data_IF_592063111343
#
_entry.id   IF_592063111343
#
_cell.length_a   1.000
_cell.length_b   1.000
_cell.length_c   1.000
_cell.angle_alpha   90.00
_cell.angle_beta   90.00
_cell.angle_gamma   90.00
#
_symmetry.space_group_name_H-M   'P 1'
#
loop_
_entity.id
_entity.type
_entity.pdbx_description
1 polymer ?
#
# COMPACT_ATOMS: atom_id res chain seq x y z
N UNK A 1 -37.99 -114.90 -95.52
CA UNK A 1 -38.15 -113.63 -95.08
C UNK A 1 -37.49 -113.86 -93.64
N UNK A 2 -36.83 -112.25 -93.79
CA UNK A 2 -36.00 -111.64 -92.49
C UNK A 2 -36.15 -110.49 -91.85
N UNK A 3 -37.26 -110.58 -91.26
CA UNK A 3 -38.02 -109.35 -91.10
C UNK A 3 -37.70 -109.23 -89.02
N UNK A 4 -37.73 -110.26 -88.31
CA UNK A 4 -37.28 -110.37 -86.98
C UNK A 4 -36.03 -109.94 -86.88
N UNK A 5 -34.60 -110.37 -87.70
CA UNK A 5 -33.79 -109.80 -87.25
C UNK A 5 -32.96 -108.29 -87.10
N UNK A 6 -33.74 -107.71 -88.44
CA UNK A 6 -33.86 -106.23 -87.81
C UNK A 6 -34.36 -105.45 -87.22
N UNK A 7 -35.94 -105.68 -86.23
CA UNK A 7 -36.32 -105.47 -85.64
C UNK A 7 -36.10 -105.63 -84.16
N UNK A 8 -34.68 -106.23 -84.09
CA UNK A 8 -34.40 -106.56 -82.74
C UNK A 8 -32.51 -105.86 -82.74
N UNK A 9 -31.84 -105.68 -84.12
CA UNK A 9 -30.78 -104.82 -83.86
C UNK A 9 -31.24 -103.66 -84.20
N UNK A 10 -32.53 -102.99 -84.58
CA UNK A 10 -33.06 -102.13 -84.13
C UNK A 10 -33.50 -101.15 -82.99
N UNK A 11 -34.25 -102.30 -81.85
CA UNK A 11 -34.28 -101.97 -80.41
C UNK A 11 -33.25 -102.18 -79.88
N UNK A 12 -31.81 -102.97 -80.18
CA UNK A 12 -30.68 -102.63 -79.43
C UNK A 12 -29.90 -101.24 -79.97
N UNK A 13 -30.05 -100.89 -80.92
CA UNK A 13 -28.84 -99.55 -81.39
C UNK A 13 -30.03 -98.64 -80.92
N UNK A 14 -31.41 -98.40 -80.61
CA UNK A 14 -31.60 -97.78 -79.91
C UNK A 14 -32.11 -97.90 -78.75
N UNK A 15 -31.75 -98.28 -77.64
CA UNK A 15 -31.30 -98.34 -76.23
C UNK A 15 -29.54 -98.81 -76.18
N UNK A 16 -28.71 -98.87 -76.90
CA UNK A 16 -27.37 -98.09 -77.25
C UNK A 16 -27.36 -96.80 -77.07
N UNK A 17 -28.14 -96.46 -78.13
CA UNK A 17 -27.72 -94.67 -78.30
C UNK A 17 -29.12 -93.91 -76.92
N UNK A 18 -29.56 -94.44 -76.29
CA UNK A 18 -29.98 -93.80 -74.92
C UNK A 18 -29.42 -94.28 -73.79
N UNK A 19 -28.88 -95.27 -73.80
CA UNK A 19 -27.75 -95.63 -72.68
C UNK A 19 -26.52 -94.29 -73.23
N UNK A 20 -26.16 -94.27 -74.05
CA UNK A 20 -24.76 -92.94 -74.80
C UNK A 20 -25.38 -91.70 -74.41
N UNK A 21 -26.88 -91.42 -74.44
CA UNK A 21 -27.64 -90.33 -74.34
C UNK A 21 -27.53 -89.92 -72.84
N UNK A 22 -28.08 -90.74 -72.22
CA UNK A 22 -28.11 -90.66 -70.35
C UNK A 22 -26.31 -90.41 -70.28
N UNK A 23 -25.29 -91.43 -70.66
CA UNK A 23 -24.17 -90.98 -69.79
C UNK A 23 -23.46 -89.80 -70.19
N UNK A 24 -23.90 -88.91 -71.52
CA UNK A 24 -23.73 -87.80 -71.30
C UNK A 24 -24.55 -86.66 -71.17
N UNK A 25 -25.87 -86.77 -70.43
CA UNK A 25 -26.24 -86.06 -69.94
C UNK A 25 -25.75 -86.13 -68.25
N UNK A 26 -25.36 -87.09 -67.35
CA UNK A 26 -24.78 -87.18 -66.37
C UNK A 26 -23.51 -86.83 -66.31
N UNK A 27 -22.75 -86.78 -67.50
CA UNK A 27 -21.25 -85.80 -67.51
C UNK A 27 -21.28 -84.50 -68.02
N UNK A 28 -23.02 -84.00 -68.52
CA UNK A 28 -22.73 -82.34 -68.73
C UNK A 28 -23.39 -82.28 -66.94
N UNK A 29 -23.83 -82.89 -66.39
CA UNK A 29 -24.65 -82.16 -65.02
C UNK A 29 -23.23 -82.17 -63.82
N UNK A 30 -22.28 -83.54 -64.00
CA UNK A 30 -20.97 -83.32 -62.86
C UNK A 30 -20.55 -82.22 -63.19
N UNK A 31 -20.27 -82.12 -65.02
CA UNK A 31 -19.71 -80.96 -65.18
C UNK A 31 -19.87 -79.27 -65.02
N UNK A 32 -21.23 -78.98 -64.99
CA UNK A 32 -21.82 -78.28 -64.34
C UNK A 32 -21.78 -78.22 -62.76
N UNK A 33 -22.02 -79.01 -62.07
CA UNK A 33 -21.89 -79.03 -61.08
C UNK A 33 -20.23 -78.58 -60.77
N UNK A 34 -19.48 -79.51 -61.21
CA UNK A 34 -18.18 -79.18 -60.70
C UNK A 34 -17.28 -77.76 -60.99
N UNK A 35 -17.98 -77.26 -62.03
CA UNK A 35 -18.01 -75.52 -62.37
C UNK A 35 -18.25 -74.44 -61.35
N UNK A 36 -19.97 -75.50 -61.01
CA UNK A 36 -20.74 -74.39 -59.58
C UNK A 36 -19.84 -74.21 -58.33
N UNK A 37 -19.60 -75.25 -57.99
CA UNK A 37 -18.50 -75.76 -56.77
C UNK A 37 -17.48 -74.88 -57.33
N UNK A 38 -16.47 -74.72 -57.83
CA UNK A 38 -15.35 -73.96 -58.56
C UNK A 38 -15.65 -72.51 -58.12
N UNK A 39 -16.65 -72.12 -59.07
CA UNK A 39 -17.26 -70.50 -59.05
C UNK A 39 -17.93 -70.04 -57.50
N UNK A 40 -18.08 -71.02 -56.77
CA UNK A 40 -18.95 -70.62 -54.76
C UNK A 40 -17.48 -70.63 -54.43
N UNK A 41 -16.47 -71.16 -54.87
CA UNK A 41 -15.56 -71.44 -54.03
C UNK A 41 -14.31 -69.84 -54.41
N UNK A 42 -14.49 -69.53 -55.29
CA UNK A 42 -13.47 -68.58 -55.98
C UNK A 42 -14.53 -67.15 -55.19
N UNK A 43 -15.98 -67.24 -55.41
CA UNK A 43 -16.70 -66.16 -54.77
C UNK A 43 -16.54 -65.99 -52.91
N UNK A 44 -16.61 -67.03 -52.58
CA UNK A 44 -16.23 -67.17 -51.41
C UNK A 44 -14.81 -66.63 -50.69
N UNK A 45 -13.74 -66.94 -51.42
CA UNK A 45 -12.54 -66.39 -51.37
C UNK A 45 -12.47 -64.64 -51.38
N UNK A 46 -13.22 -64.18 -52.37
CA UNK A 46 -13.50 -62.71 -52.67
C UNK A 46 -14.13 -62.10 -51.36
N UNK A 47 -15.22 -62.74 -51.08
CA UNK A 47 -15.82 -62.37 -49.95
C UNK A 47 -15.61 -62.05 -48.93
N UNK A 48 -14.45 -63.06 -48.45
CA UNK A 48 -13.42 -63.21 -47.23
C UNK A 48 -12.43 -61.72 -47.78
N UNK A 49 -12.02 -61.62 -48.75
CA UNK A 49 -11.07 -60.54 -49.08
C UNK A 49 -11.47 -59.22 -48.89
N UNK A 50 -13.31 -59.51 -49.44
CA UNK A 50 -13.82 -57.83 -49.09
C UNK A 50 -14.13 -57.64 -47.56
N UNK A 51 -14.28 -58.93 -46.71
CA UNK A 51 -14.69 -58.79 -45.49
C UNK A 51 -13.34 -57.90 -44.83
N UNK A 52 -12.11 -58.91 -45.10
CA UNK A 52 -10.95 -58.33 -44.40
C UNK A 52 -10.51 -56.71 -44.34
N UNK A 53 -10.77 -56.62 -45.87
CA UNK A 53 -10.89 -54.86 -46.50
C UNK A 53 -11.55 -54.21 -45.43
N UNK A 54 -13.00 -54.21 -45.32
CA UNK A 54 -13.82 -53.56 -43.96
C UNK A 54 -13.48 -53.63 -43.01
N UNK A 55 -13.03 -55.25 -42.99
CA UNK A 55 -12.93 -54.78 -41.35
C UNK A 55 -11.15 -53.70 -40.99
N UNK A 56 -10.15 -54.12 -41.80
CA UNK A 56 -9.40 -53.00 -41.75
C UNK A 56 -9.15 -51.77 -41.86
N UNK A 57 -10.02 -51.63 -42.60
CA UNK A 57 -10.84 -49.90 -42.57
C UNK A 57 -11.50 -49.64 -41.31
N UNK A 58 -12.15 -50.44 -40.70
CA UNK A 58 -13.13 -49.84 -39.36
C UNK A 58 -12.10 -50.08 -38.82
N UNK A 59 -11.25 -50.63 -38.21
CA UNK A 59 -9.99 -50.90 -37.61
C UNK A 59 -9.43 -49.64 -37.49
N UNK A 60 -8.67 -48.78 -38.61
CA UNK A 60 -7.59 -47.90 -39.25
C UNK A 60 -8.73 -46.68 -39.01
N UNK A 61 -9.85 -46.34 -38.93
CA UNK A 61 -10.80 -45.44 -38.52
C UNK A 61 -10.69 -46.01 -36.69
N UNK A 62 -11.04 -46.87 -35.96
CA UNK A 62 -11.31 -46.30 -34.89
C UNK A 62 -9.64 -45.82 -34.23
N UNK A 63 -8.15 -46.47 -34.61
CA UNK A 63 -7.32 -46.67 -34.04
C UNK A 63 -6.89 -44.59 -34.75
N UNK A 64 -7.48 -44.10 -35.17
CA UNK A 64 -7.42 -42.64 -35.81
C UNK A 64 -8.30 -41.67 -34.72
N UNK A 65 -9.33 -42.09 -34.80
CA UNK A 65 -10.41 -41.93 -33.50
C UNK A 65 -10.33 -41.51 -32.26
N UNK A 66 -9.38 -42.84 -31.60
CA UNK A 66 -8.40 -43.03 -30.53
C UNK A 66 -6.98 -41.73 -30.55
N UNK A 67 -6.44 -41.89 -31.50
CA UNK A 67 -5.42 -40.67 -31.82
C UNK A 67 -5.65 -39.16 -31.79
N UNK A 68 -6.91 -39.01 -32.06
CA UNK A 68 -7.23 -37.76 -31.93
C UNK A 68 -8.11 -37.16 -30.55
N UNK A 69 -8.56 -38.01 -29.90
CA UNK A 69 -9.08 -38.47 -28.47
C UNK A 69 -7.94 -38.14 -27.95
N UNK A 70 -7.07 -38.85 -27.61
CA UNK A 70 -5.52 -38.81 -26.88
C UNK A 70 -4.77 -37.77 -27.26
N UNK A 71 -4.60 -36.91 -28.41
CA UNK A 71 -4.22 -35.70 -28.70
C UNK A 71 -5.04 -34.55 -27.95
N UNK A 72 -6.47 -34.50 -28.17
CA UNK A 72 -7.76 -33.60 -27.75
C UNK A 72 -7.05 -33.89 -25.75
N UNK A 73 -6.77 -34.45 -25.29
CA UNK A 73 -6.81 -34.38 -23.73
C UNK A 73 -5.82 -34.18 -23.50
N UNK A 74 -4.18 -34.48 -23.79
CA UNK A 74 -3.37 -34.22 -24.13
C UNK A 74 -2.62 -32.93 -24.15
N UNK A 75 -3.66 -31.95 -25.07
CA UNK A 75 -3.80 -30.82 -25.15
C UNK A 75 -4.30 -30.06 -24.44
N UNK A 76 -5.52 -30.19 -23.35
CA UNK A 76 -6.18 -29.87 -22.76
C UNK A 76 -5.57 -30.28 -21.28
N UNK A 77 -4.97 -31.35 -21.06
CA UNK A 77 -3.63 -31.79 -19.82
C UNK A 77 -2.77 -30.52 -19.47
N UNK A 78 -1.74 -30.48 -20.97
CA UNK A 78 -0.87 -29.34 -21.32
C UNK A 78 -1.46 -28.09 -21.19
N UNK A 79 -2.68 -27.22 -21.16
CA UNK A 79 -3.39 -26.23 -20.66
C UNK A 79 -3.64 -25.94 -19.56
N UNK A 80 -4.07 -27.45 -18.60
CA UNK A 80 -4.27 -27.20 -17.31
C UNK A 80 -2.93 -27.08 -16.80
N UNK A 81 -2.59 -27.28 -17.07
CA UNK A 81 -1.32 -27.90 -16.07
C UNK A 81 -0.05 -26.19 -16.31
N UNK A 82 -0.70 -25.50 -17.55
CA UNK A 82 0.22 -24.03 -17.62
C UNK A 82 -0.81 -23.48 -16.87
N UNK A 83 -2.42 -23.09 -16.70
CA UNK A 83 -2.78 -22.77 -15.86
C UNK A 83 -2.55 -22.83 -14.53
N UNK A 84 -2.19 -24.10 -13.79
CA UNK A 84 -1.74 -24.38 -12.78
C UNK A 84 -0.36 -23.73 -12.11
N UNK A 85 0.65 -23.40 -13.05
CA UNK A 85 1.70 -22.64 -13.06
C UNK A 85 1.61 -21.35 -12.85
N UNK A 86 1.23 -20.86 -13.88
CA UNK A 86 0.37 -18.98 -13.56
C UNK A 86 -0.09 -18.79 -12.29
N UNK A 87 -1.00 -19.60 -12.30
CA UNK A 87 -1.56 -19.67 -10.71
C UNK A 87 -0.93 -19.81 -9.61
N UNK A 88 0.47 -20.64 -9.48
CA UNK A 88 1.23 -20.60 -8.55
C UNK A 88 2.08 -19.54 -8.74
N UNK A 89 2.45 -19.26 -9.25
CA UNK A 89 3.62 -18.15 -10.15
C UNK A 89 2.90 -16.66 -9.79
N UNK A 90 1.88 -16.58 -9.90
CA UNK A 90 0.67 -15.11 -9.53
C UNK A 90 0.90 -15.21 -8.14
N UNK A 91 0.30 -16.67 -7.23
CA UNK A 91 0.43 -16.29 -6.12
C UNK A 91 1.58 -15.87 -5.56
N UNK A 92 2.63 -16.70 -5.86
CA UNK A 92 4.49 -16.86 -5.18
C UNK A 92 4.75 -15.23 -5.70
N UNK A 93 4.30 -14.23 -6.70
CA UNK A 93 4.65 -12.94 -7.02
C UNK A 93 3.92 -12.31 -6.02
N UNK A 94 2.21 -12.36 -5.67
CA UNK A 94 1.71 -11.56 -5.04
C UNK A 94 2.28 -11.62 -3.43
N UNK A 95 2.06 -12.78 -2.86
CA UNK A 95 3.05 -13.08 -1.92
C UNK A 95 4.19 -12.13 -1.35
N UNK A 96 4.92 -12.23 -2.58
CA UNK A 96 6.28 -11.50 -2.40
C UNK A 96 6.30 -9.94 -2.50
N UNK A 97 5.31 -9.20 -3.65
CA UNK A 97 4.32 -7.98 -2.81
C UNK A 97 4.09 -7.53 -1.91
N UNK A 98 3.28 -8.18 -0.86
CA UNK A 98 2.70 -8.56 0.39
C UNK A 98 4.00 -8.34 1.77
N UNK A 99 4.75 -8.74 1.10
CA UNK A 99 6.22 -8.68 2.29
C UNK A 99 6.99 -7.43 1.50
N UNK A 100 6.86 -7.02 0.62
CA UNK A 100 7.50 -5.64 0.02
C UNK A 100 6.99 -4.51 0.99
N UNK A 101 5.51 -4.74 0.54
CA UNK A 101 4.54 -3.43 1.26
C UNK A 101 4.90 -3.51 2.74
N UNK A 102 4.84 -4.80 3.21
CA UNK A 102 4.87 -4.93 4.71
C UNK A 102 6.01 -4.49 5.68
N UNK A 103 7.09 -4.90 4.69
CA UNK A 103 8.30 -4.16 4.84
C UNK A 103 8.68 -3.17 4.98
N UNK A 104 8.26 -2.36 3.56
CA UNK A 104 8.31 -0.60 3.73
C UNK A 104 7.37 0.01 5.18
N UNK A 105 5.86 -0.71 4.78
CA UNK A 105 5.40 -0.25 6.04
C UNK A 105 6.04 -0.19 7.84
N UNK A 106 6.94 -1.03 8.10
CA UNK A 106 7.74 -1.31 8.91
C UNK A 106 9.05 0.13 9.06
N UNK A 107 9.55 -0.01 7.55
CA UNK A 107 10.44 1.27 7.70
C UNK A 107 10.01 2.44 7.96
N UNK A 108 8.73 2.47 7.14
CA UNK A 108 8.32 4.02 7.39
C UNK A 108 7.84 4.61 8.53
N UNK A 109 7.24 3.21 9.70
CA UNK A 109 7.01 3.44 10.74
C UNK A 109 8.04 3.57 11.96
N UNK A 110 9.22 2.99 11.93
CA UNK A 110 10.70 3.10 11.98
C UNK A 110 11.20 4.46 12.27
N UNK A 111 11.28 5.02 11.05
CA UNK A 111 11.52 6.59 10.62
C UNK A 111 10.53 7.25 11.01
N UNK A 112 9.70 7.28 11.51
CA UNK A 112 8.55 7.95 11.86
C UNK A 112 8.38 8.34 13.46
N UNK A 113 9.00 7.20 13.86
CA UNK A 113 9.24 6.94 15.29
C UNK A 113 10.42 7.59 16.16
N UNK A 114 11.61 7.20 14.90
CA UNK A 114 12.57 7.88 15.09
C UNK A 114 12.53 9.69 15.12
N UNK A 115 12.02 10.04 13.85
CA UNK A 115 11.56 11.46 14.64
C UNK A 115 10.73 11.86 15.08
N UNK A 116 10.03 11.65 15.65
CA UNK A 116 9.22 11.56 16.86
C UNK A 116 10.29 11.50 18.27
N UNK A 117 11.26 10.94 18.55
CA UNK A 117 12.04 10.87 19.12
C UNK A 117 13.16 12.14 19.16
N UNK A 118 13.88 12.65 17.54
CA UNK A 118 14.43 13.02 17.55
C UNK A 118 13.71 14.59 17.80
N UNK A 119 12.98 14.49 17.53
CA UNK A 119 11.74 16.00 18.12
C UNK A 119 11.55 16.55 19.53
N UNK A 120 11.30 14.88 20.26
CA UNK A 120 11.33 14.96 21.39
C UNK A 120 12.81 15.82 22.28
N UNK A 121 13.71 15.29 22.47
CA UNK A 121 15.09 15.18 21.97
C UNK A 121 15.30 16.77 22.13
N UNK A 122 15.10 17.44 21.16
CA UNK A 122 15.84 18.51 20.74
C UNK A 122 14.50 19.55 21.51
N UNK A 123 13.06 19.38 21.76
CA UNK A 123 12.34 20.19 22.69
C UNK A 123 12.92 20.18 24.27
N UNK A 124 13.31 18.90 24.13
CA UNK A 124 14.14 18.80 25.91
C UNK A 124 15.46 19.72 26.44
N UNK A 125 16.18 19.71 24.85
CA UNK A 125 17.30 20.55 25.41
C UNK A 125 16.98 22.57 24.91
N UNK A 126 16.09 22.35 24.28
CA UNK A 126 15.41 24.30 24.28
C UNK A 126 14.75 24.24 26.13
N UNK A 127 13.96 23.29 26.03
CA UNK A 127 13.79 23.74 27.56
C UNK A 127 14.91 23.76 28.58
N UNK A 128 15.48 23.04 28.42
CA UNK A 128 16.85 23.18 29.66
C UNK A 128 17.39 24.30 29.59
N UNK A 129 17.45 24.98 27.85
CA UNK A 129 18.82 26.81 27.63
C UNK A 129 17.78 27.37 27.90
N UNK A 130 16.22 27.35 27.85
CA UNK A 130 15.54 28.23 28.12
C UNK A 130 15.61 28.72 29.83
N UNK A 131 15.21 27.31 30.83
CA UNK A 131 15.49 27.62 31.79
C UNK A 131 17.21 27.85 32.54
N UNK A 132 18.06 27.63 31.54
CA UNK A 132 19.45 28.52 32.15
C UNK A 132 19.89 30.08 31.52
N UNK A 133 18.69 30.25 30.86
CA UNK A 133 18.52 31.92 30.13
C UNK A 133 17.68 32.64 31.20
N UNK A 134 17.23 31.99 31.51
CA UNK A 134 16.07 32.57 33.05
C UNK A 134 16.99 32.49 34.06
N UNK A 135 17.46 31.81 34.45
CA UNK A 135 18.55 31.63 35.51
C UNK A 135 19.41 32.46 35.71
N UNK A 136 19.85 32.59 34.19
CA UNK A 136 20.65 33.74 34.53
C UNK A 136 20.31 34.84 33.94
N UNK A 137 19.10 35.35 33.76
CA UNK A 137 18.00 36.61 34.11
C UNK A 137 17.93 36.78 35.40
N UNK A 138 18.29 35.79 36.55
CA UNK A 138 17.94 36.64 38.06
C UNK A 138 18.97 36.50 37.81
N UNK A 139 20.31 35.83 38.01
CA UNK A 139 21.26 36.79 38.84
C UNK A 139 21.97 37.74 38.26
N UNK A 140 21.62 38.28 36.85
CA UNK A 140 21.89 40.04 36.19
C UNK A 140 21.20 40.21 37.09
N UNK A 141 19.81 40.15 37.88
CA UNK A 141 18.64 41.23 38.10
C UNK A 141 19.23 41.07 39.54
N UNK A 142 19.65 39.94 40.37
CA UNK A 142 20.21 40.10 41.61
C UNK A 142 21.74 40.91 41.70
N UNK A 143 22.47 40.51 40.69
CA UNK A 143 23.74 41.14 40.71
C UNK A 143 23.81 42.92 39.91
N UNK A 144 22.81 43.22 39.67
CA UNK A 144 21.90 45.08 39.68
C UNK A 144 21.74 45.57 40.88
N UNK A 145 22.33 44.94 42.00
CA UNK A 145 22.92 45.84 43.02
C UNK A 145 22.77 47.33 42.74
N UNK A 146 23.29 47.64 41.74
CA UNK A 146 23.78 49.23 41.57
C UNK A 146 22.46 50.53 41.66
N UNK A 147 21.09 49.83 42.02
CA UNK A 147 20.15 50.47 42.22
C UNK A 147 20.27 50.85 43.97
N UNK A 148 19.73 49.49 44.12
CA UNK A 148 20.05 49.53 45.97
C UNK A 148 21.03 49.84 46.58
N UNK A 149 22.56 50.08 45.93
CA UNK A 149 24.04 50.94 46.16
C UNK A 149 23.37 52.72 46.46
N UNK A 150 23.07 52.53 45.15
CA UNK A 150 22.47 53.87 44.78
C UNK A 150 21.99 54.81 45.72
N UNK A 151 20.76 54.37 45.95
CA UNK A 151 19.51 54.53 46.93
C UNK A 151 20.28 54.20 48.70
N UNK A 152 20.90 53.43 48.79
CA UNK A 152 21.94 53.89 50.09
C UNK A 152 23.03 54.65 50.21
N UNK A 153 23.43 55.17 49.14
CA UNK A 153 24.57 55.85 48.98
C UNK A 153 23.69 57.68 49.15
N UNK A 154 22.69 57.74 48.29
CA UNK A 154 22.05 58.82 48.59
C UNK A 154 21.28 59.23 49.99
N UNK A 155 20.70 57.43 50.27
CA UNK A 155 20.45 57.71 51.58
C UNK A 155 21.41 58.72 52.62
N UNK A 156 22.09 58.22 52.93
CA UNK A 156 23.55 57.97 53.53
C UNK A 156 23.87 60.09 53.65
N UNK A 157 23.76 60.34 51.84
CA UNK A 157 24.53 62.11 52.04
C UNK A 157 23.20 62.76 52.46
N UNK A 158 21.73 62.26 52.56
CA UNK A 158 20.63 63.05 52.62
C UNK A 158 20.55 63.22 54.29
N UNK A 159 21.20 62.03 55.18
CA UNK A 159 21.30 62.07 56.29
C UNK A 159 22.15 62.42 56.56
N UNK A 160 23.48 62.62 56.00
CA UNK A 160 24.42 63.79 56.11
C UNK A 160 24.09 65.28 56.38
N UNK A 161 23.67 65.37 55.50
CA UNK A 161 22.72 66.81 55.46
C UNK A 161 22.08 66.99 56.67
N UNK A 162 21.37 66.60 57.01
CA UNK A 162 20.05 66.39 57.98
C UNK A 162 20.97 66.67 59.05
N UNK A 163 21.57 65.85 59.46
CA UNK A 163 22.57 66.44 60.30
C UNK A 163 23.36 67.23 60.74
N UNK A 164 24.13 68.01 59.24
CA UNK A 164 24.47 69.47 59.40
C UNK A 164 23.85 70.22 59.55
N UNK A 165 22.69 70.37 58.97
CA UNK A 165 21.41 71.07 58.74
C UNK A 165 20.71 71.87 60.17
N UNK A 166 20.87 70.17 61.19
CA UNK A 166 19.76 70.59 62.42
C UNK A 166 21.24 70.96 63.37
N UNK A 167 22.48 70.86 63.23
CA UNK A 167 24.00 71.44 63.84
C UNK A 167 23.70 72.81 63.59
N UNK A 168 23.89 73.06 62.40
CA UNK A 168 23.87 74.57 62.10
C UNK A 168 22.47 75.65 62.82
N UNK A 169 21.72 75.22 62.50
CA UNK A 169 20.27 75.63 62.88
C UNK A 169 20.01 75.59 64.55
N UNK A 170 20.75 74.17 65.19
CA UNK A 170 21.24 74.48 66.96
C UNK A 170 22.58 75.91 67.59
N UNK A 171 22.83 75.92 66.67
CA UNK A 171 24.22 76.83 66.36
C UNK A 171 23.57 78.22 66.58
N UNK A 172 22.90 78.40 65.34
CA UNK A 172 22.11 79.69 65.18
C UNK A 172 21.25 79.65 66.42
N UNK A 173 19.97 79.13 66.77
CA UNK A 173 19.30 79.24 67.95
C UNK A 173 20.06 79.75 69.36
N UNK A 174 20.88 79.31 69.29
CA UNK A 174 21.77 79.12 70.90
C UNK A 174 22.78 80.80 70.25
N UNK A 175 23.35 80.88 69.12
CA UNK A 175 23.45 82.57 69.04
C UNK A 175 22.31 83.44 68.66
N UNK A 176 21.30 83.05 69.11
CA UNK A 176 19.98 84.33 68.62
C UNK A 176 19.32 84.42 67.29
N UNK A 177 20.12 83.95 66.44
CA UNK A 177 19.64 83.80 64.83
C UNK A 177 18.47 83.15 64.49
N UNK A 178 17.29 84.07 64.00
CA UNK A 178 16.48 83.55 63.71
C UNK A 178 16.71 82.08 62.71
N UNK A 179 15.98 80.97 62.73
CA UNK A 179 16.43 79.80 61.91
C UNK A 179 15.31 79.61 61.24
N UNK A 180 14.31 80.02 61.55
CA UNK A 180 13.08 79.62 60.68
C UNK A 180 12.84 78.87 59.20
N UNK A 181 13.31 80.05 58.51
CA UNK A 181 13.60 79.50 56.88
C UNK A 181 14.62 78.42 56.74
N UNK A 182 15.59 78.17 57.92
CA UNK A 182 16.21 77.19 57.35
C UNK A 182 15.61 75.78 58.16
N UNK A 183 15.04 75.78 58.73
CA UNK A 183 14.20 74.44 59.22
C UNK A 183 13.30 74.30 57.82
N UNK A 184 12.94 75.38 57.51
CA UNK A 184 11.88 75.21 56.22
C UNK A 184 12.51 74.47 54.91
N UNK A 185 13.72 74.90 54.69
CA UNK A 185 14.21 74.42 54.33
C UNK A 185 15.41 72.76 54.27
N UNK A 186 15.55 72.51 55.30
CA UNK A 186 16.06 70.96 56.01
C UNK A 186 15.05 70.38 56.27
N UNK A 187 13.54 70.51 56.18
CA UNK A 187 12.19 69.60 56.34
C UNK A 187 11.41 69.82 55.63
N UNK A 188 11.45 69.56 54.14
CA UNK A 188 10.74 69.92 53.36
C UNK A 188 8.66 69.71 53.60
N UNK A 189 9.12 68.35 54.18
CA UNK A 189 7.95 67.52 54.70
C UNK A 189 7.18 68.20 56.38
N UNK A 190 7.66 68.88 56.72
CA UNK A 190 7.35 69.39 58.11
C UNK A 190 7.05 70.86 57.60
N UNK A 191 7.28 71.67 56.64
CA UNK A 191 6.42 72.78 56.07
C UNK A 191 5.35 72.53 55.21
N UNK A 192 4.65 72.02 55.80
CA UNK A 192 3.04 72.37 56.22
C UNK A 192 2.72 73.68 55.93
N UNK A 193 3.19 74.73 55.31
CA UNK A 193 2.56 75.65 54.78
C UNK A 193 1.27 75.37 53.98
N UNK A 194 -0.25 75.56 54.77
CA UNK A 194 -1.29 75.30 53.83
C UNK A 194 -1.58 75.65 52.46
N UNK A 195 -0.91 75.16 51.71
CA UNK A 195 -1.27 75.15 50.18
C UNK A 195 -0.29 74.20 49.35
N UNK A 196 -1.11 72.70 50.08
CA UNK A 196 -0.78 71.47 49.16
C UNK A 196 -1.27 71.14 47.65
N UNK A 197 -0.44 71.93 47.12
CA UNK A 197 -0.69 70.88 45.51
C UNK A 197 -0.43 69.60 45.94
N UNK A 198 -1.71 68.92 45.99
CA UNK A 198 -1.72 67.41 45.69
C UNK A 198 -1.53 67.18 44.20
N UNK A 199 -0.41 66.24 44.53
CA UNK A 199 -0.01 65.11 43.13
C UNK A 199 -1.09 64.07 43.52
N UNK A 200 -2.06 64.00 42.70
CA UNK A 200 -3.07 63.05 42.61
C UNK A 200 -1.91 61.68 42.19
N UNK A 201 -1.88 60.80 43.54
CA UNK A 201 -2.18 59.95 43.44
C UNK A 201 -3.72 58.94 42.87
N UNK A 202 -3.21 58.94 41.66
CA UNK A 202 -5.02 58.39 40.98
C UNK A 202 -4.95 58.00 39.46
N UNK A 203 -3.86 56.84 40.17
CA UNK A 203 -3.47 55.61 38.47
C UNK A 203 -4.35 54.36 39.47
N UNK A 204 -6.10 54.65 39.56
CA UNK A 204 -6.24 53.50 39.71
C UNK A 204 -6.22 52.10 38.60
N UNK A 205 -5.82 51.64 38.65
CA UNK A 205 -5.95 50.10 37.84
C UNK A 205 -7.51 49.85 38.35
N UNK A 206 -8.50 49.94 36.97
CA UNK A 206 -9.82 49.54 37.22
C UNK A 206 -9.73 48.36 36.65
N UNK A 207 -9.79 47.24 37.29
CA UNK A 207 -10.27 45.82 36.91
C UNK A 207 -11.67 46.68 36.58
N UNK A 208 -12.15 46.36 34.84
CA UNK A 208 -13.22 45.33 34.39
C UNK A 208 -13.38 44.57 33.85
N UNK A 209 -13.96 43.81 34.32
CA UNK A 209 -14.13 42.07 33.53
C UNK A 209 -15.06 42.39 32.33
N UNK A 210 -14.62 41.56 30.89
CA UNK A 210 -15.77 40.83 30.35
C UNK A 210 -16.05 42.04 29.30
N UNK A 211 -15.39 41.65 28.12
CA UNK A 211 -16.33 41.28 26.72
C UNK A 211 -15.43 40.69 25.61
N UNK A 212 -16.19 39.72 24.79
CA UNK A 212 -15.07 39.16 24.27
C UNK A 212 -14.84 40.07 22.75
N UNK A 213 -13.99 39.39 22.61
CA UNK A 213 -13.23 39.62 20.75
C UNK A 213 -11.56 39.36 21.09
N UNK A 214 -11.19 37.96 20.49
CA UNK A 214 -9.80 37.79 20.52
C UNK A 214 -9.92 38.72 19.14
N UNK A 215 -9.12 39.51 18.68
CA UNK A 215 -8.72 39.92 17.38
C UNK A 215 -7.53 39.27 17.52
N UNK A 216 -8.18 38.10 16.30
CA UNK A 216 -7.02 37.62 15.37
C UNK A 216 -6.13 38.81 14.54
N UNK A 217 -5.28 38.69 14.43
CA UNK A 217 -4.07 39.47 14.06
C UNK A 217 -4.68 39.14 12.33
N UNK A 218 -4.82 40.45 11.46
CA UNK A 218 -5.09 40.22 9.92
C UNK A 218 -4.36 39.50 9.75
N UNK A 219 -4.61 38.70 8.52
CA UNK A 219 -3.69 37.73 8.29
C UNK A 219 -2.56 38.55 6.98
N UNK A 220 -1.85 38.66 6.96
CA UNK A 220 -0.41 39.92 6.58
C UNK A 220 -0.20 38.98 5.59
N UNK A 221 -0.27 39.27 3.56
CA UNK A 221 -0.24 38.37 2.19
C UNK A 221 0.99 38.46 2.45
N UNK A 222 1.12 36.88 1.62
CA UNK A 222 2.70 36.73 1.60
C UNK A 222 3.66 37.07 1.01
N UNK A 223 4.98 37.90 1.39
CA UNK A 223 5.72 38.62 1.07
C UNK A 223 6.09 37.96 -0.57
N UNK A 224 5.31 38.89 -1.36
CA UNK A 224 5.88 38.41 -2.54
C UNK A 224 7.75 39.26 -2.96
N UNK A 225 8.36 37.96 -3.32
CA UNK A 225 10.20 38.74 -3.17
C UNK A 225 9.60 39.15 -5.03
N UNK A 226 9.88 40.98 -4.91
CA UNK A 226 10.16 40.94 -6.58
C UNK A 226 11.90 40.76 -7.12
N UNK A 227 11.29 39.85 -7.81
CA UNK A 227 12.07 39.68 -8.87
C UNK A 227 12.32 40.97 -9.60
N UNK A 228 13.44 41.47 -9.55
CA UNK A 228 13.75 43.12 -10.38
C UNK A 228 14.55 42.31 -11.79
N UNK A 229 14.49 42.86 -13.15
CA UNK A 229 14.47 42.13 -14.17
C UNK A 229 15.38 41.76 -14.64
#
# INVERSE_FOLDING_TARGET
MNLGRYSILCREWASRQQELAQNLSKLILQRQAARDISMEGALRLEEEKWQKRIEAEARKREEAKESMKKQREDAMRVKEEQMAREVEDGRAELQHNINLDEAAHREDAERSAKRLQDGRELAQIYLEEMRRHEEARRKEREADKWLERFNAHSKKQEDLFQQYAERVIGTCEETGIPTFAMRKAAHPCMAMDGLTLSVAKDIAIGEEEADEKCTLLPDLPPHQECLSP
#
